data_IF_082238765827
#
_entry.id   IF_082238765827
#
_cell.length_a   1.000
_cell.length_b   1.000
_cell.length_c   1.000
_cell.angle_alpha   90.00
_cell.angle_beta   90.00
_cell.angle_gamma   90.00
#
_symmetry.space_group_name_H-M   'P 1'
#
loop_
_entity.id
_entity.type
_entity.pdbx_description
1 polymer ?
#
# COMPACT_ATOMS: atom_id res chain seq x y z
N UNK A 1 26.79 -29.54 -21.46
CA UNK A 1 26.10 -28.59 -21.75
C UNK A 1 24.15 -28.75 -21.49
N UNK A 2 24.09 -29.99 -21.83
CA UNK A 2 22.72 -30.33 -21.46
C UNK A 2 21.79 -29.90 -20.69
N UNK A 3 22.97 -30.20 -18.94
CA UNK A 3 22.52 -30.11 -18.08
C UNK A 3 22.85 -28.62 -17.58
N UNK A 4 23.40 -27.94 -18.48
CA UNK A 4 23.28 -26.18 -17.56
C UNK A 4 22.02 -25.75 -18.50
N UNK A 5 21.89 -26.19 -19.73
CA UNK A 5 20.44 -25.42 -20.71
C UNK A 5 19.15 -25.95 -19.61
N UNK A 6 19.21 -27.10 -18.75
CA UNK A 6 18.33 -27.33 -17.78
C UNK A 6 18.19 -26.37 -16.65
N UNK A 7 19.41 -26.52 -15.89
CA UNK A 7 19.42 -25.55 -15.07
C UNK A 7 19.19 -23.76 -15.28
N UNK A 8 19.33 -23.61 -16.16
CA UNK A 8 18.62 -22.06 -16.98
C UNK A 8 17.64 -21.94 -16.66
N UNK A 9 16.59 -23.38 -17.71
CA UNK A 9 15.31 -22.74 -17.74
C UNK A 9 14.56 -22.85 -16.58
N UNK A 10 14.94 -23.64 -15.76
CA UNK A 10 14.34 -23.60 -13.93
C UNK A 10 14.47 -22.37 -13.38
N UNK A 11 15.87 -21.69 -13.35
CA UNK A 11 15.78 -20.35 -12.67
C UNK A 11 15.04 -19.27 -13.39
N UNK A 12 14.68 -19.40 -14.69
CA UNK A 12 13.67 -18.15 -15.54
C UNK A 12 12.68 -18.75 -14.98
N UNK A 13 12.11 -20.12 -15.00
CA UNK A 13 10.46 -19.95 -14.64
C UNK A 13 10.45 -19.42 -12.84
N UNK A 14 11.50 -19.76 -12.20
CA UNK A 14 11.64 -19.13 -10.77
C UNK A 14 11.29 -17.56 -10.77
N UNK A 15 11.95 -17.00 -11.77
CA UNK A 15 12.08 -15.65 -11.85
C UNK A 15 10.83 -14.90 -12.07
N UNK A 16 9.92 -15.32 -12.59
CA UNK A 16 8.73 -14.96 -12.95
C UNK A 16 7.94 -14.94 -12.39
N UNK A 17 7.65 -16.56 -11.39
CA UNK A 17 6.87 -16.89 -10.42
C UNK A 17 7.52 -15.55 -8.99
N UNK A 18 8.43 -14.89 -8.55
CA UNK A 18 8.92 -13.80 -7.77
C UNK A 18 8.54 -12.44 -8.50
N UNK A 19 8.57 -12.13 -9.74
CA UNK A 19 8.39 -10.69 -10.29
C UNK A 19 6.79 -10.63 -10.36
N UNK A 20 6.35 -11.48 -10.73
CA UNK A 20 4.82 -11.70 -10.78
C UNK A 20 3.70 -11.38 -9.34
N UNK A 21 4.46 -12.03 -8.49
CA UNK A 21 4.00 -11.66 -6.73
C UNK A 21 4.13 -10.33 -6.38
N UNK A 22 5.06 -9.47 -6.74
CA UNK A 22 5.53 -7.88 -6.61
C UNK A 22 4.39 -6.53 -7.22
N UNK A 23 4.10 -6.97 -8.55
CA UNK A 23 3.30 -6.11 -8.89
C UNK A 23 2.14 -5.99 -8.83
N UNK A 24 1.27 -6.99 -7.96
CA UNK A 24 -0.25 -6.93 -7.69
C UNK A 24 -0.33 -5.75 -6.53
N UNK A 25 -0.38 -4.53 -6.59
CA UNK A 25 -0.50 -3.43 -6.11
C UNK A 25 -1.73 -3.49 -6.13
N UNK A 26 -2.78 -4.61 -5.84
CA UNK A 26 -3.87 -4.92 -4.90
C UNK A 26 -4.47 -3.42 -4.70
N UNK A 27 -4.68 -2.11 -5.16
CA UNK A 27 -5.62 -1.14 -4.66
C UNK A 27 -7.28 -1.85 -4.21
N UNK A 28 -6.89 -2.81 -3.25
CA UNK A 28 -8.41 -2.92 -2.46
C UNK A 28 -8.53 -1.67 -1.68
N UNK A 29 -9.42 -1.47 -2.41
CA UNK A 29 -10.66 -0.75 -2.15
C UNK A 29 -10.89 -0.92 -1.27
N UNK A 30 -10.85 -0.65 0.14
CA UNK A 30 -11.43 -1.23 1.46
C UNK A 30 -12.49 0.33 1.29
N UNK A 31 -13.24 -0.38 0.66
CA UNK A 31 -15.14 0.01 1.33
C UNK A 31 -15.41 -0.69 2.19
N UNK A 32 -15.76 0.23 3.47
CA UNK A 32 -16.53 0.25 4.35
C UNK A 32 -15.95 -0.27 5.68
N UNK A 33 -14.49 0.36 6.40
CA UNK A 33 -14.55 1.17 7.64
C UNK A 33 -14.61 2.39 7.72
N UNK A 34 -15.55 3.03 7.85
CA UNK A 34 -15.82 4.01 8.47
C UNK A 34 -16.16 4.05 9.80
N UNK A 35 -14.91 3.43 10.55
CA UNK A 35 -15.27 3.39 11.96
C UNK A 35 -15.50 4.71 12.67
N UNK A 36 -16.45 4.94 13.21
CA UNK A 36 -17.27 6.01 13.75
C UNK A 36 -16.15 6.95 14.60
N UNK A 37 -15.16 7.35 14.28
CA UNK A 37 -13.87 8.05 14.94
C UNK A 37 -14.62 9.11 15.16
N UNK A 38 -14.84 9.61 16.48
CA UNK A 38 -14.94 10.92 17.28
C UNK A 38 -14.23 12.29 16.73
N UNK A 39 -14.43 13.42 16.40
CA UNK A 39 -13.62 14.02 15.51
C UNK A 39 -12.48 14.83 16.46
N UNK A 40 -11.82 14.34 17.41
CA UNK A 40 -10.93 14.07 18.70
C UNK A 40 -10.01 13.39 18.17
N UNK A 41 -10.22 11.83 17.64
CA UNK A 41 -9.43 11.10 17.07
C UNK A 41 -8.86 11.52 15.30
N UNK A 42 -9.67 12.18 15.10
CA UNK A 42 -9.48 12.83 13.06
C UNK A 42 -8.31 14.39 13.43
N UNK A 43 -8.11 14.60 15.31
CA UNK A 43 -7.77 15.76 15.22
C UNK A 43 -6.42 15.50 14.36
N UNK A 44 -6.06 16.40 13.74
CA UNK A 44 -4.61 16.67 12.90
C UNK A 44 -3.30 17.35 13.75
N UNK A 45 -2.53 16.72 14.14
CA UNK A 45 -1.47 17.32 14.86
C UNK A 45 -0.33 18.22 13.93
N UNK A 46 -0.23 19.47 14.83
CA UNK A 46 0.95 20.26 14.28
C UNK A 46 2.01 19.93 13.42
N UNK A 47 2.57 18.33 13.58
CA UNK A 47 3.83 17.75 12.63
C UNK A 47 3.04 17.30 11.15
N UNK A 48 1.68 17.38 11.38
CA UNK A 48 1.70 16.78 9.93
C UNK A 48 1.20 17.85 8.99
N UNK A 49 0.33 19.01 9.64
CA UNK A 49 0.11 20.53 9.09
C UNK A 49 1.50 21.00 8.46
N UNK A 50 2.49 20.97 9.60
CA UNK A 50 4.19 21.62 8.98
C UNK A 50 4.46 20.86 8.05
N UNK A 51 4.24 19.70 7.47
CA UNK A 51 5.21 19.22 6.46
C UNK A 51 4.24 18.92 5.62
N UNK A 52 2.83 19.57 5.13
CA UNK A 52 1.64 19.24 4.25
C UNK A 52 1.54 17.89 4.16
N UNK A 53 1.42 17.01 5.11
CA UNK A 53 0.96 15.44 5.43
C UNK A 53 -0.93 15.64 5.46
N UNK A 54 -1.30 16.34 5.81
CA UNK A 54 -2.93 16.50 6.41
C UNK A 54 -4.03 15.32 5.89
N UNK A 55 -4.41 15.21 4.30
CA UNK A 55 -4.45 14.48 3.58
C UNK A 55 -3.85 12.93 3.74
N UNK A 56 -2.76 12.46 4.02
CA UNK A 56 -2.25 10.80 4.61
C UNK A 56 -2.17 10.63 5.56
N UNK A 57 -2.21 12.26 6.51
CA UNK A 57 -2.61 11.99 8.41
C UNK A 57 -3.95 11.24 8.26
N UNK A 58 -5.10 11.36 7.75
CA UNK A 58 -6.32 10.81 8.07
C UNK A 58 -6.73 9.83 7.04
N UNK A 59 -5.60 9.45 6.29
CA UNK A 59 -5.82 8.40 5.53
C UNK A 59 -5.48 6.96 6.02
N UNK A 60 -3.95 7.29 7.05
CA UNK A 60 -3.87 6.52 7.36
C UNK A 60 -4.36 6.02 8.41
N UNK A 61 -4.84 7.10 9.32
CA UNK A 61 -5.48 6.67 10.59
C UNK A 61 -7.35 6.74 10.03
N UNK A 62 -7.88 6.34 9.14
CA UNK A 62 -9.19 5.77 8.65
C UNK A 62 -10.08 7.11 8.76
N UNK A 63 -9.76 8.37 9.06
CA UNK A 63 -10.89 9.33 9.42
C UNK A 63 -10.68 10.36 8.04
N UNK A 64 -12.08 10.64 7.87
CA UNK A 64 -12.46 11.28 6.53
C UNK A 64 -11.86 12.22 5.84
N UNK A 65 -11.57 12.31 4.41
CA UNK A 65 -10.94 13.22 4.02
C UNK A 65 -11.51 15.04 4.27
N UNK A 66 -10.68 15.74 4.26
CA UNK A 66 -11.05 17.18 4.37
C UNK A 66 -11.85 17.36 3.02
N UNK A 67 -13.06 18.38 3.58
CA UNK A 67 -13.36 19.11 2.09
C UNK A 67 -12.97 20.13 1.82
N UNK A 68 -12.79 20.09 0.55
CA UNK A 68 -12.19 21.01 -0.21
C UNK A 68 -12.17 22.51 -0.27
#
# INVERSE_FOLDING_TARGET
MKNIIAIILVLTVGAVIWFGFIGSKEEAAVEGVISSKTAAECEIPAFAKAIGHEDKWLLHNGCPPRTK
#
